data_IF_437506662087
#
_entry.id   IF_437506662087
#
_cell.length_a   1.000
_cell.length_b   1.000
_cell.length_c   1.000
_cell.angle_alpha   90.00
_cell.angle_beta   90.00
_cell.angle_gamma   90.00
#
_symmetry.space_group_name_H-M   'P 1'
#
loop_
_entity.id
_entity.type
_entity.pdbx_description
1 polymer ?
#
# COMPACT_ATOMS: atom_id res chain seq x y z
N UNK A 1 -46.58 15.24 -12.14
CA UNK A 1 -46.21 13.37 -12.39
C UNK A 1 -44.85 13.41 -13.26
N UNK A 2 -44.31 14.76 -13.93
CA UNK A 2 -43.03 14.62 -14.21
C UNK A 2 -41.85 15.17 -13.54
N UNK A 3 -42.12 15.54 -12.54
CA UNK A 3 -41.07 16.39 -11.79
C UNK A 3 -40.76 15.42 -10.74
N UNK A 4 -41.14 14.43 -10.56
CA UNK A 4 -40.69 12.88 -10.00
C UNK A 4 -39.46 12.65 -10.42
N UNK A 5 -39.11 13.00 -11.66
CA UNK A 5 -37.82 12.14 -12.13
C UNK A 5 -36.64 13.44 -11.89
N UNK A 6 -37.10 14.42 -11.87
CA UNK A 6 -35.59 15.44 -11.35
C UNK A 6 -35.25 15.02 -10.05
N UNK A 7 -36.03 14.64 -8.69
CA UNK A 7 -35.26 14.14 -7.56
C UNK A 7 -34.64 13.25 -7.59
N UNK A 8 -35.04 12.11 -8.94
CA UNK A 8 -33.65 11.15 -8.50
C UNK A 8 -32.52 10.99 -9.72
N UNK A 9 -32.64 12.52 -10.27
CA UNK A 9 -31.55 12.44 -10.87
C UNK A 9 -30.43 12.54 -9.57
N UNK A 10 -30.78 13.55 -8.87
CA UNK A 10 -29.76 14.70 -7.96
C UNK A 10 -29.17 13.23 -6.57
N UNK A 11 -30.01 12.74 -6.52
CA UNK A 11 -29.67 11.09 -5.41
C UNK A 11 -28.42 10.75 -6.55
N UNK A 12 -28.28 10.52 -7.46
CA UNK A 12 -27.44 9.81 -8.41
C UNK A 12 -26.36 10.23 -8.23
N UNK A 13 -25.91 11.90 -8.44
CA UNK A 13 -24.86 12.60 -8.36
C UNK A 13 -24.34 12.50 -7.38
N UNK A 14 -25.14 12.32 -5.98
CA UNK A 14 -24.18 12.32 -4.91
C UNK A 14 -23.76 11.48 -4.56
N UNK A 15 -24.14 10.27 -4.86
CA UNK A 15 -23.80 8.86 -5.01
C UNK A 15 -22.28 8.66 -5.19
N UNK A 16 -22.07 9.40 -6.71
CA UNK A 16 -20.91 9.25 -7.34
C UNK A 16 -20.00 10.06 -6.88
N UNK A 17 -19.96 11.12 -6.31
CA UNK A 17 -18.77 11.92 -5.51
C UNK A 17 -18.42 11.24 -4.52
N UNK A 18 -19.10 10.30 -3.22
CA UNK A 18 -19.01 10.35 -2.67
C UNK A 18 -17.67 8.87 -2.51
N UNK A 19 -17.78 8.06 -3.81
CA UNK A 19 -17.45 6.82 -3.80
C UNK A 19 -15.76 7.45 -5.03
N UNK A 20 -15.30 8.55 -4.77
CA UNK A 20 -14.06 8.96 -5.87
C UNK A 20 -13.20 8.85 -4.78
N UNK A 21 -13.65 9.09 -3.39
CA UNK A 21 -12.61 9.40 -2.31
C UNK A 21 -11.18 8.37 -2.15
N UNK A 22 -11.75 7.10 -2.43
CA UNK A 22 -10.28 5.86 -2.68
C UNK A 22 -10.02 6.34 -3.93
N UNK A 23 -10.50 6.62 -5.18
CA UNK A 23 -10.10 6.13 -6.33
C UNK A 23 -8.83 6.95 -6.59
N UNK A 24 -8.76 7.82 -5.97
CA UNK A 24 -7.33 9.18 -6.34
C UNK A 24 -6.30 8.74 -5.71
N UNK A 25 -6.47 7.63 -4.93
CA UNK A 25 -4.84 6.77 -4.38
C UNK A 25 -4.20 6.22 -5.39
N UNK A 26 -2.86 6.13 -5.74
CA UNK A 26 -1.90 5.64 -6.47
C UNK A 26 -1.81 4.41 -6.09
N UNK A 27 -2.21 3.36 -7.17
CA UNK A 27 -1.68 1.90 -6.51
C UNK A 27 -0.55 1.43 -7.19
N UNK A 28 0.56 1.11 -6.27
CA UNK A 28 1.74 0.27 -6.36
C UNK A 28 1.87 -1.24 -6.30
N UNK A 29 2.07 -2.11 -7.51
CA UNK A 29 2.49 -3.41 -7.89
C UNK A 29 3.79 -3.77 -7.44
N UNK A 30 3.92 -4.74 -6.54
CA UNK A 30 5.50 -5.14 -6.26
C UNK A 30 5.17 -6.37 -6.60
N UNK A 31 6.42 -6.79 -7.22
CA UNK A 31 6.36 -7.85 -7.77
C UNK A 31 7.85 -8.82 -7.25
N UNK A 32 7.49 -10.06 -6.90
CA UNK A 32 8.71 -10.50 -5.97
C UNK A 32 9.55 -11.76 -6.38
N UNK A 33 10.08 -12.45 -5.64
CA UNK A 33 10.70 -13.96 -6.09
C UNK A 33 9.44 -14.90 -6.16
N UNK A 34 9.32 -16.10 -7.48
CA UNK A 34 8.32 -16.79 -7.86
C UNK A 34 7.17 -16.37 -8.15
N UNK A 35 7.40 -15.10 -8.79
CA UNK A 35 6.31 -14.11 -9.17
C UNK A 35 5.46 -13.84 -8.38
N UNK A 36 5.51 -13.90 -7.39
CA UNK A 36 4.44 -13.66 -6.49
C UNK A 36 4.15 -12.00 -6.33
N UNK A 37 3.22 -11.72 -6.40
CA UNK A 37 3.07 -10.09 -6.01
C UNK A 37 2.10 -9.88 -4.79
N UNK A 38 2.36 -8.29 -4.64
CA UNK A 38 1.11 -7.52 -3.79
C UNK A 38 1.01 -6.12 -4.17
N UNK A 39 -0.03 -5.69 -3.37
CA UNK A 39 0.09 -4.21 -4.02
C UNK A 39 -0.54 -3.42 -2.72
N UNK A 40 -0.15 -1.96 -3.18
CA UNK A 40 -0.35 -1.42 -1.72
C UNK A 40 -0.22 0.08 -2.45
N UNK A 41 -1.13 0.74 -1.52
CA UNK A 41 -1.91 2.47 -1.73
C UNK A 41 -1.74 3.14 -0.42
N UNK A 42 -1.46 3.70 -0.31
CA UNK A 42 -1.44 4.77 0.91
C UNK A 42 -0.59 6.16 1.13
N UNK A 43 0.12 6.31 1.98
CA UNK A 43 0.47 7.17 2.49
C UNK A 43 1.93 6.36 3.16
N UNK A 44 3.23 7.46 3.11
CA UNK A 44 4.26 6.75 4.46
C UNK A 44 4.01 6.13 5.57
N UNK A 45 2.83 6.69 6.04
CA UNK A 45 2.60 6.50 7.42
C UNK A 45 1.61 5.47 7.63
N UNK A 46 0.79 5.08 6.81
CA UNK A 46 -0.53 4.17 6.99
C UNK A 46 0.00 3.46 5.59
N UNK A 47 -0.39 2.48 5.13
CA UNK A 47 -0.68 1.78 3.82
C UNK A 47 -1.75 0.70 4.00
N UNK A 48 -2.33 0.93 2.25
CA UNK A 48 -3.27 -0.92 2.21
C UNK A 48 -3.13 -1.37 2.02
N UNK A 49 -2.68 -2.93 1.96
CA UNK A 49 -1.93 -4.33 1.37
C UNK A 49 -2.84 -4.89 1.23
N UNK A 50 -2.85 -5.18 -0.16
CA UNK A 50 -3.70 -6.35 -0.81
C UNK A 50 -2.57 -7.38 -0.70
N UNK A 51 -3.21 -8.51 -0.63
CA UNK A 51 -2.31 -9.62 -0.51
C UNK A 51 -3.27 -10.92 -1.14
N UNK A 52 -3.16 -11.69 -1.86
CA UNK A 52 -4.23 -12.55 -2.20
C UNK A 52 -5.63 -12.42 -2.04
N UNK A 53 -6.22 -11.44 -3.14
CA UNK A 53 -7.52 -10.54 -3.04
C UNK A 53 -8.07 -10.19 -1.72
N UNK A 54 -7.57 -10.20 -0.63
CA UNK A 54 -7.95 -9.42 0.77
C UNK A 54 -6.84 -8.24 0.76
N UNK A 55 -7.14 -7.25 1.96
CA UNK A 55 -6.89 -6.32 2.63
C UNK A 55 -6.59 -6.20 3.71
N UNK A 56 -5.51 -5.05 3.92
CA UNK A 56 -5.08 -5.31 5.49
C UNK A 56 -4.47 -3.91 5.54
N UNK A 57 -4.70 -3.05 6.82
CA UNK A 57 -4.24 -1.78 6.71
C UNK A 57 -3.53 -1.90 7.69
N UNK A 58 -1.94 -1.23 7.65
CA UNK A 58 -0.94 -1.68 8.12
C UNK A 58 -0.29 -0.10 8.25
N UNK A 59 -0.27 0.12 9.45
CA UNK A 59 0.94 1.29 10.15
C UNK A 59 2.03 1.14 10.26
N UNK A 60 2.80 2.29 10.06
CA UNK A 60 4.38 2.60 9.98
C UNK A 60 5.13 2.50 11.88
N UNK A 61 6.12 1.21 11.63
CA UNK A 61 6.58 1.40 13.08
C UNK A 61 7.92 2.27 12.92
N UNK A 62 8.65 2.45 13.91
CA UNK A 62 9.97 2.49 13.95
C UNK A 62 10.96 2.19 13.47
N UNK A 63 12.08 2.22 12.80
CA UNK A 63 12.83 1.57 12.18
C UNK A 63 13.88 2.28 11.97
N UNK A 64 15.06 1.41 11.17
CA UNK A 64 16.58 1.99 11.36
C UNK A 64 16.54 2.82 9.85
N UNK A 65 17.67 3.77 9.80
CA UNK A 65 17.68 4.59 8.30
C UNK A 65 17.59 3.96 7.52
N UNK A 66 17.02 3.91 5.98
CA UNK A 66 17.59 2.90 4.90
C UNK A 66 16.51 1.60 5.17
N UNK A 67 15.35 1.59 6.20
CA UNK A 67 14.18 0.49 6.09
C UNK A 67 13.10 1.45 6.76
N UNK A 68 12.06 0.60 5.98
CA UNK A 68 10.63 1.00 6.70
C UNK A 68 10.20 0.03 6.83
N UNK A 69 8.97 -0.47 7.98
CA UNK A 69 8.45 -1.54 8.25
C UNK A 69 7.01 -0.74 8.68
N UNK A 70 5.79 -1.57 7.75
CA UNK A 70 4.96 -1.47 8.18
C UNK A 70 4.00 -2.84 9.30
N UNK A 71 3.04 -2.59 10.02
CA UNK A 71 2.59 -4.08 10.02
C UNK A 71 1.13 -3.62 10.94
N UNK A 72 0.35 -4.87 10.77
CA UNK A 72 -1.02 -5.09 11.20
C UNK A 72 -0.60 -6.18 11.89
N UNK A 73 -0.92 -5.76 13.64
CA UNK A 73 -1.01 -6.53 14.47
C UNK A 73 -2.11 -7.72 14.77
N UNK A 74 -3.71 -7.52 14.06
CA UNK A 74 -4.76 -8.52 14.36
C UNK A 74 -4.01 -9.58 13.16
N UNK A 75 -3.46 -9.41 12.16
CA UNK A 75 -3.70 -9.93 11.20
C UNK A 75 -2.38 -10.36 10.80
N UNK A 76 -0.68 -10.22 11.68
CA UNK A 76 0.05 -10.46 11.74
C UNK A 76 0.81 -10.18 10.28
N UNK A 77 0.85 -9.51 9.34
CA UNK A 77 1.07 -9.07 8.02
C UNK A 77 2.36 -8.22 8.16
N UNK A 78 3.41 -7.97 7.80
CA UNK A 78 4.35 -7.39 8.20
C UNK A 78 5.51 -6.99 6.87
N UNK A 79 5.63 -5.60 6.78
CA UNK A 79 6.11 -5.20 5.07
C UNK A 79 6.95 -4.36 5.58
N UNK A 80 8.30 -5.14 5.39
CA UNK A 80 9.61 -4.59 5.13
C UNK A 80 10.26 -3.99 4.15
N UNK A 81 10.54 -3.02 3.77
CA UNK A 81 11.57 -2.29 3.18
C UNK A 81 13.29 -1.88 3.27
N UNK A 82 13.64 -2.14 3.03
CA UNK A 82 15.25 -2.19 2.66
C UNK A 82 15.80 -2.09 1.76
N UNK A 83 16.00 -0.87 1.76
CA UNK A 83 16.75 -0.35 0.51
C UNK A 83 16.20 -0.08 -0.80
N UNK A 84 16.33 -1.01 -1.44
CA UNK A 84 15.81 -1.22 -2.86
C UNK A 84 14.86 -2.41 -3.23
N UNK A 85 14.42 -2.99 -1.91
CA UNK A 85 13.59 -4.00 -1.75
C UNK A 85 12.61 -4.70 -0.62
N UNK A 86 12.00 -5.15 -0.97
CA UNK A 86 10.90 -5.57 0.42
C UNK A 86 10.80 -6.74 0.66
N UNK A 87 10.43 -7.16 1.38
CA UNK A 87 9.52 -8.77 2.38
C UNK A 87 8.63 -8.40 2.78
N UNK A 88 7.59 -9.28 2.70
CA UNK A 88 6.65 -9.58 2.99
C UNK A 88 6.60 -10.76 3.84
N UNK A 89 6.07 -10.20 5.08
CA UNK A 89 5.90 -11.77 6.24
C UNK A 89 5.06 -12.24 6.82
N UNK A 90 3.76 -13.02 7.19
CA UNK A 90 2.70 -13.07 8.26
C UNK A 90 4.00 -13.16 9.51
N UNK A 91 4.00 -12.67 10.70
CA UNK A 91 4.60 -12.65 11.96
C UNK A 91 4.12 -14.06 12.55
N UNK A 92 2.73 -13.71 12.58
CA UNK A 92 1.90 -14.46 13.80
C UNK A 92 1.89 -15.91 13.07
N UNK A 93 1.90 -16.32 11.94
CA UNK A 93 2.41 -17.68 11.40
C UNK A 93 3.94 -18.07 11.07
N UNK A 94 4.67 -16.88 11.34
CA UNK A 94 6.46 -17.16 11.29
C UNK A 94 6.82 -17.41 10.29
N UNK A 95 5.74 -16.98 8.91
CA UNK A 95 6.40 -17.18 7.92
C UNK A 95 7.03 -15.81 6.82
N UNK A 96 7.86 -15.88 5.70
CA UNK A 96 7.92 -15.06 4.74
C UNK A 96 7.20 -15.39 3.78
N UNK A 97 6.53 -15.04 3.28
CA UNK A 97 5.02 -14.91 2.49
C UNK A 97 6.30 -14.24 1.10
N UNK A 98 6.82 -13.48 1.18
CA UNK A 98 7.26 -12.37 -0.28
C UNK A 98 8.51 -12.46 -0.07
N UNK A 99 9.83 -12.34 -0.94
CA UNK A 99 10.94 -11.60 -0.91
C UNK A 99 11.58 -11.34 -2.13
N UNK A 100 12.50 -9.99 -2.01
CA UNK A 100 12.81 -9.38 -3.54
C UNK A 100 11.88 -8.95 -3.64
N UNK A 101 10.84 -8.08 -3.18
CA UNK A 101 9.84 -7.27 -4.15
C UNK A 101 10.34 -6.13 -4.42
N UNK A 102 10.03 -5.89 -5.87
CA UNK A 102 10.86 -4.21 -6.14
C UNK A 102 8.74 -3.62 -7.08
N UNK A 103 8.56 -2.61 -7.04
CA UNK A 103 7.85 -1.58 -7.96
C UNK A 103 8.80 -1.67 -9.33
N UNK A 104 8.19 -1.32 -10.46
CA UNK A 104 8.76 -1.09 -11.58
C UNK A 104 9.95 -0.03 -11.42
N UNK A 105 9.66 1.44 -10.93
CA UNK A 105 10.61 2.21 -10.67
C UNK A 105 11.85 1.54 -10.03
N UNK A 106 11.36 1.03 -8.82
CA UNK A 106 13.00 0.28 -7.73
C UNK A 106 13.99 -0.54 -8.99
N UNK A 107 13.23 -1.44 -9.53
CA UNK A 107 13.42 -1.94 -10.79
C UNK A 107 15.14 -1.26 -11.81
N UNK A 108 14.03 -0.41 -12.06
CA UNK A 108 14.48 0.88 -12.71
C UNK A 108 16.20 1.86 -12.14
N UNK A 109 16.02 1.65 -11.07
CA UNK A 109 16.78 1.88 -9.68
C UNK A 109 16.32 3.19 -8.89
N UNK A 110 15.23 3.07 -9.09
CA UNK A 110 14.66 5.07 -8.15
C UNK A 110 14.60 4.04 -7.25
N UNK A 111 14.53 5.22 -5.84
CA UNK A 111 14.56 4.39 -4.52
C UNK A 111 12.67 4.34 -4.48
N UNK A 112 12.31 3.23 -3.67
CA UNK A 112 11.09 3.15 -3.25
C UNK A 112 10.19 3.95 -2.58
N UNK A 113 9.17 5.01 -3.28
CA UNK A 113 8.13 5.55 -3.35
C UNK A 113 7.79 5.80 -1.82
N UNK A 114 7.83 5.13 -1.30
CA UNK A 114 7.52 4.84 0.45
C UNK A 114 8.47 5.80 0.51
N UNK A 115 9.88 5.86 0.63
CA UNK A 115 10.62 6.83 1.14
C UNK A 115 10.67 8.25 1.23
N UNK A 116 9.70 8.59 0.23
CA UNK A 116 9.77 10.03 -0.26
C UNK A 116 9.39 10.57 0.97
N UNK A 117 8.39 10.62 1.86
CA UNK A 117 8.11 11.77 2.79
C UNK A 117 9.05 10.94 4.45
N UNK A 118 9.96 10.51 4.31
CA UNK A 118 10.82 9.43 5.32
C UNK A 118 11.93 9.91 5.90
N UNK A 119 12.59 10.58 4.85
CA UNK A 119 14.14 10.98 4.93
C UNK A 119 14.81 9.91 6.05
N UNK A 120 14.98 8.84 5.26
CA UNK A 120 15.30 7.69 5.96
C UNK A 120 17.08 7.44 5.47
N UNK A 121 18.02 8.30 4.69
CA UNK A 121 19.61 8.30 4.33
C UNK A 121 19.92 9.55 4.52
N UNK A 122 19.00 10.24 5.40
CA UNK A 122 19.64 11.11 5.85
C UNK A 122 21.08 12.10 5.74
N UNK A 123 21.37 11.51 6.07
CA UNK A 123 22.63 11.77 6.58
C UNK A 123 23.30 12.04 5.98
N UNK A 124 23.45 12.58 6.47
CA UNK A 124 24.15 13.16 5.55
C UNK A 124 24.51 13.26 5.69
#
# INVERSE_FOLDING_TARGET
MKKNLLAISLVLASALGAANAFADEEVFTWTCQESKQFKTTGSTEKIRLTWESKTYDLDRQTSLPGSLRYKNTNSGYDLVVLGNKAMLFNIKAGVRLADFCQTADMRSGKLPHLFAGAEPFVQN
#
